data_IF_274406934992
#
_entry.id   IF_274406934992
#
_cell.length_a   1.000
_cell.length_b   1.000
_cell.length_c   1.000
_cell.angle_alpha   90.00
_cell.angle_beta   90.00
_cell.angle_gamma   90.00
#
_symmetry.space_group_name_H-M   'P 1'
#
loop_
_entity.id
_entity.type
_entity.pdbx_description
1 polymer ?
#
# COMPACT_ATOMS: atom_id res chain seq x y z
N UNK A 1 -4.17 4.63 -14.22
CA UNK A 1 -5.40 3.75 -13.46
C UNK A 1 -6.26 4.24 -13.82
N UNK A 2 -7.23 3.21 -14.71
CA UNK A 2 -8.64 3.19 -15.61
C UNK A 2 -8.72 2.30 -15.23
N UNK A 3 -10.21 2.83 -14.49
CA UNK A 3 -11.19 2.01 -14.01
C UNK A 3 -11.52 0.62 -14.20
N UNK A 4 -10.82 -0.46 -14.31
CA UNK A 4 -10.94 -1.41 -14.10
C UNK A 4 -10.75 -2.31 -12.97
N UNK A 5 -9.60 -1.91 -12.42
CA UNK A 5 -8.86 -2.60 -10.85
C UNK A 5 -9.88 -2.04 -10.27
N UNK A 6 -10.95 -0.83 -9.67
CA UNK A 6 -11.72 -0.78 -8.48
C UNK A 6 -12.68 -1.60 -8.10
N UNK A 7 -13.28 -2.25 -9.06
CA UNK A 7 -14.25 -2.98 -8.82
C UNK A 7 -13.78 -4.51 -8.35
N UNK A 8 -12.35 -4.85 -8.55
CA UNK A 8 -11.57 -6.03 -8.05
C UNK A 8 -11.54 -6.02 -6.52
N UNK A 9 -11.42 -4.37 -6.33
CA UNK A 9 -10.96 -4.46 -4.66
C UNK A 9 -12.36 -4.71 -3.91
N UNK A 10 -13.18 -3.73 -4.71
CA UNK A 10 -14.15 -3.65 -4.23
C UNK A 10 -15.05 -4.95 -3.49
N UNK A 11 -15.26 -5.86 -4.69
CA UNK A 11 -15.63 -7.25 -4.02
C UNK A 11 -14.80 -8.05 -3.37
N UNK A 12 -13.58 -7.33 -3.01
CA UNK A 12 -12.94 -8.17 -2.01
C UNK A 12 -12.42 -7.75 -0.48
N UNK A 13 -13.33 -7.50 0.09
CA UNK A 13 -12.87 -6.88 1.78
C UNK A 13 -11.29 -7.17 2.57
N UNK A 14 -11.25 -8.41 2.11
CA UNK A 14 -9.87 -9.26 2.38
C UNK A 14 -8.93 -8.75 2.36
N UNK A 15 -9.19 -8.16 0.86
CA UNK A 15 -7.66 -7.32 0.30
C UNK A 15 -7.16 -6.08 0.47
N UNK A 16 -8.28 -5.03 0.71
CA UNK A 16 -8.49 -4.32 1.25
C UNK A 16 -7.56 -4.54 3.02
N UNK A 17 -8.15 -5.11 3.85
CA UNK A 17 -7.58 -5.58 5.09
C UNK A 17 -5.97 -6.17 4.80
N UNK A 18 -5.82 -6.68 4.20
CA UNK A 18 -4.62 -7.70 3.79
C UNK A 18 -3.65 -5.99 3.41
N UNK A 19 -3.56 -4.96 2.52
CA UNK A 19 -3.12 -3.92 2.35
C UNK A 19 -2.81 -3.10 3.92
N UNK A 20 -4.15 -2.67 4.47
CA UNK A 20 -3.86 -2.42 5.79
C UNK A 20 -3.40 -2.88 6.78
N UNK A 21 -2.92 -4.33 7.14
CA UNK A 21 -2.14 -5.03 7.76
C UNK A 21 -0.77 -4.30 7.36
N UNK A 22 -0.22 -4.51 6.10
CA UNK A 22 0.78 -4.13 5.42
C UNK A 22 0.83 -2.81 5.22
N UNK A 23 0.43 -1.96 5.47
CA UNK A 23 1.01 -0.77 6.45
C UNK A 23 0.89 -0.65 7.46
N UNK A 24 0.22 -0.86 8.05
CA UNK A 24 0.51 -1.43 10.04
C UNK A 24 1.82 -1.94 10.33
N UNK A 25 1.91 -3.35 9.68
CA UNK A 25 3.04 -3.75 10.27
C UNK A 25 4.62 -2.93 9.85
N UNK A 26 4.49 -1.93 8.66
CA UNK A 26 5.77 -1.36 8.77
C UNK A 26 5.92 0.11 8.99
N UNK A 27 4.59 0.27 10.30
CA UNK A 27 4.23 1.46 10.35
C UNK A 27 5.36 1.82 12.10
N UNK A 28 6.10 2.62 11.66
CA UNK A 28 7.32 3.13 12.80
C UNK A 28 6.53 4.24 13.20
N UNK A 29 6.33 4.48 14.99
CA UNK A 29 5.77 5.41 15.58
C UNK A 29 6.86 5.73 16.68
N UNK A 30 6.86 6.94 17.13
CA UNK A 30 7.77 7.99 18.10
C UNK A 30 7.40 7.43 19.70
N UNK A 31 7.58 7.31 20.46
CA UNK A 31 7.57 7.89 21.77
C UNK A 31 5.82 8.34 22.28
N UNK A 32 5.58 9.09 21.50
CA UNK A 32 4.20 9.90 21.69
C UNK A 32 3.02 9.10 20.78
N UNK A 33 3.81 7.89 20.05
CA UNK A 33 2.44 7.75 19.12
C UNK A 33 2.75 8.13 17.69
N UNK A 34 3.34 9.15 17.42
CA UNK A 34 3.47 9.82 15.89
C UNK A 34 4.59 8.64 14.87
N UNK A 35 3.69 8.50 13.64
CA UNK A 35 4.17 8.22 12.31
C UNK A 35 5.62 9.17 12.35
N UNK A 36 6.86 8.18 12.04
CA UNK A 36 7.96 8.61 12.03
C UNK A 36 7.97 8.15 9.89
N UNK A 37 7.70 7.26 9.76
CA UNK A 37 8.21 6.22 8.77
C UNK A 37 6.92 6.27 7.27
N UNK A 38 5.65 7.35 7.84
CA UNK A 38 4.50 7.05 7.52
C UNK A 38 4.95 6.89 5.28
N UNK A 39 5.55 7.77 4.75
CA UNK A 39 5.93 7.43 3.04
C UNK A 39 6.47 6.68 3.06
N UNK A 40 6.93 5.63 4.05
CA UNK A 40 7.76 4.00 3.54
C UNK A 40 6.51 3.50 3.63
N UNK A 41 5.70 3.49 4.82
CA UNK A 41 4.94 2.38 4.82
C UNK A 41 3.47 2.49 3.86
N UNK A 42 2.72 3.41 3.75
CA UNK A 42 2.48 4.17 2.37
C UNK A 42 2.77 3.41 1.02
N UNK A 43 4.30 3.40 0.49
CA UNK A 43 4.44 2.83 -0.67
C UNK A 43 4.88 1.36 -0.73
N UNK A 44 4.79 0.89 0.48
CA UNK A 44 5.23 -0.25 0.73
C UNK A 44 3.26 -1.21 1.19
N UNK A 45 2.61 -0.86 1.30
CA UNK A 45 1.24 -0.94 1.18
C UNK A 45 0.54 -0.30 -0.43
N UNK A 46 1.46 0.55 -1.12
CA UNK A 46 0.58 0.48 -2.49
C UNK A 46 1.59 0.03 -3.71
N UNK A 47 2.37 -0.28 -3.31
CA UNK A 47 3.56 -1.59 -3.86
C UNK A 47 2.95 -2.83 -4.02
N UNK A 48 2.19 -3.12 -2.97
CA UNK A 48 1.42 -4.31 -2.96
C UNK A 48 -0.12 -4.41 -3.79
N UNK A 49 -0.54 -3.01 -3.29
CA UNK A 49 -2.00 -2.58 -3.99
C UNK A 49 -1.78 -3.04 -5.75
N UNK A 50 -0.66 -2.27 -5.84
CA UNK A 50 -0.28 -1.95 -7.50
C UNK A 50 -0.15 -3.55 -8.42
N UNK A 51 0.83 -4.54 -7.51
CA UNK A 51 0.87 -5.71 -7.62
C UNK A 51 -0.40 -6.56 -7.42
N UNK A 52 -1.50 -6.13 -6.53
CA UNK A 52 -2.26 -7.08 -6.69
C UNK A 52 -2.90 -6.58 -8.46
N UNK A 53 -3.29 -5.52 -8.24
CA UNK A 53 -4.05 -5.29 -9.43
C UNK A 53 -3.62 -5.31 -11.01
N UNK A 54 -2.07 -5.12 -10.88
CA UNK A 54 -1.88 -5.23 -12.31
C UNK A 54 -1.00 -6.62 -12.60
N UNK A 55 -0.51 -7.08 -11.32
CA UNK A 55 0.30 -8.50 -11.44
C UNK A 55 1.98 -7.74 -11.80
N UNK A 56 2.03 -6.47 -11.98
CA UNK A 56 3.24 -6.07 -12.37
C UNK A 56 4.53 -5.04 -10.87
N UNK A 57 5.11 -4.62 -10.75
CA UNK A 57 5.73 -3.95 -9.95
C UNK A 57 5.71 -2.64 -10.41
N UNK A 58 5.08 -1.60 -9.47
CA UNK A 58 4.86 0.15 -9.67
C UNK A 58 6.36 0.63 -10.32
N UNK A 59 6.64 1.18 -11.29
CA UNK A 59 7.95 1.36 -11.69
C UNK A 59 9.06 1.98 -10.65
N UNK A 60 10.23 1.80 -10.52
CA UNK A 60 11.18 2.59 -9.43
C UNK A 60 11.18 4.28 -9.71
N UNK A 61 10.43 4.65 -8.93
CA UNK A 61 10.44 6.13 -9.14
C UNK A 61 11.95 6.76 -8.06
N UNK A 62 13.21 6.45 -9.13
CA UNK A 62 14.71 6.98 -8.64
C UNK A 62 14.12 8.91 -8.60
N UNK A 63 14.28 9.00 -6.90
CA UNK A 63 14.46 10.47 -6.36
C UNK A 63 15.56 10.61 -6.91
N UNK A 64 16.12 12.07 -7.49
CA UNK A 64 16.85 12.15 -7.59
C UNK A 64 17.72 12.80 -5.93
#
# INVERSE_FOLDING_TARGET
MKRAHWNDLKDSPSQMETCFAIFANVLELDERGEPINEKYAERRAATWLYRYCTGELPPRRIRP
#
